data_IF_220315673989
#
_entry.id   IF_220315673989
#
_cell.length_a   1.000
_cell.length_b   1.000
_cell.length_c   1.000
_cell.angle_alpha   90.00
_cell.angle_beta   90.00
_cell.angle_gamma   90.00
#
_symmetry.space_group_name_H-M   'P 1'
#
loop_
_entity.id
_entity.type
_entity.pdbx_description
1 polymer ?
#
# COMPACT_ATOMS: atom_id res chain seq x y z
N UNK A 1 -16.36 -28.21 39.20
CA UNK A 1 -16.62 -26.93 38.20
C UNK A 1 -15.13 -26.35 38.28
N UNK A 2 -14.13 -26.59 38.64
CA UNK A 2 -13.11 -26.12 38.46
C UNK A 2 -11.78 -26.66 37.08
N UNK A 3 -12.50 -27.65 36.98
CA UNK A 3 -12.36 -28.17 35.38
C UNK A 3 -12.52 -27.85 34.06
N UNK A 4 -14.40 -27.39 34.47
CA UNK A 4 -15.18 -27.05 33.28
C UNK A 4 -14.47 -25.66 32.91
N UNK A 5 -14.70 -24.53 34.10
CA UNK A 5 -13.61 -23.46 33.57
C UNK A 5 -12.40 -23.36 32.76
N UNK A 6 -11.67 -24.40 33.17
CA UNK A 6 -10.32 -24.32 32.59
C UNK A 6 -10.02 -24.52 30.78
N UNK A 7 -11.14 -25.33 30.54
CA UNK A 7 -11.39 -26.01 29.50
C UNK A 7 -12.30 -24.84 28.48
N UNK A 8 -12.73 -23.67 29.40
CA UNK A 8 -13.76 -22.56 28.65
C UNK A 8 -12.16 -21.81 28.43
N UNK A 9 -11.82 -20.81 29.32
CA UNK A 9 -10.94 -20.93 29.20
C UNK A 9 -9.74 -20.40 27.79
N UNK A 10 -9.34 -21.94 28.05
CA UNK A 10 -8.69 -22.31 26.84
C UNK A 10 -9.17 -22.21 25.14
N UNK A 11 -10.14 -22.49 25.38
CA UNK A 11 -11.38 -22.19 23.96
C UNK A 11 -11.15 -21.06 23.72
N UNK A 12 -11.49 -20.02 24.72
CA UNK A 12 -11.30 -18.71 24.41
C UNK A 12 -9.93 -18.03 23.73
N UNK A 13 -8.77 -18.73 24.65
CA UNK A 13 -7.47 -18.22 24.19
C UNK A 13 -7.54 -18.90 22.68
N UNK A 14 -7.25 -19.85 22.26
CA UNK A 14 -7.30 -20.40 21.12
C UNK A 14 -8.29 -19.38 19.99
N UNK A 15 -9.52 -19.17 20.52
CA UNK A 15 -10.27 -17.90 19.66
C UNK A 15 -9.58 -16.48 19.57
N UNK A 16 -8.85 -15.99 20.39
CA UNK A 16 -8.20 -14.74 20.43
C UNK A 16 -7.00 -14.75 19.63
N UNK A 17 -6.06 -15.98 19.63
CA UNK A 17 -5.16 -16.18 18.91
C UNK A 17 -5.22 -16.39 17.12
N UNK A 18 -6.98 -17.00 17.10
CA UNK A 18 -7.03 -17.04 15.53
C UNK A 18 -7.71 -16.25 14.70
N UNK A 19 -8.69 -14.99 15.84
CA UNK A 19 -8.57 -13.43 15.54
C UNK A 19 -7.35 -12.82 15.27
N UNK A 20 -6.81 -12.39 15.92
CA UNK A 20 -5.64 -12.35 16.07
C UNK A 20 -4.66 -12.68 14.68
N UNK A 21 -4.11 -14.01 14.11
CA UNK A 21 -3.67 -14.20 13.21
C UNK A 21 -4.38 -14.02 11.98
N UNK A 22 -5.65 -13.76 11.91
CA UNK A 22 -6.31 -13.27 10.92
C UNK A 22 -6.61 -11.76 10.71
N UNK A 23 -6.45 -11.06 11.01
CA UNK A 23 -5.89 -9.63 11.15
C UNK A 23 -4.19 -9.23 10.88
N UNK A 24 -3.22 -10.02 10.91
CA UNK A 24 -1.99 -10.37 10.47
C UNK A 24 -1.34 -10.66 9.19
N UNK A 25 -2.40 -10.59 8.09
CA UNK A 25 -2.29 -10.46 6.83
C UNK A 25 -2.42 -9.01 6.36
N UNK A 26 -3.19 -8.46 7.11
CA UNK A 26 -3.11 -7.45 6.19
C UNK A 26 -1.71 -5.87 6.86
N UNK A 27 -1.24 -6.77 7.06
CA UNK A 27 0.42 -6.01 6.96
C UNK A 27 0.78 -4.94 8.16
N UNK A 28 -0.24 -5.50 9.49
CA UNK A 28 -0.28 -5.26 10.83
C UNK A 28 0.55 -6.61 11.32
N UNK A 29 1.15 -6.57 12.05
CA UNK A 29 1.86 -7.74 12.82
C UNK A 29 1.43 -7.47 14.15
N UNK A 30 1.49 -9.34 14.66
CA UNK A 30 0.80 -9.43 15.90
C UNK A 30 1.48 -8.95 16.87
N UNK A 31 3.06 -8.47 16.93
CA UNK A 31 4.43 -8.29 17.41
C UNK A 31 3.58 -6.62 17.96
N UNK A 32 2.85 -5.71 16.98
CA UNK A 32 2.34 -4.27 16.86
C UNK A 32 1.26 -4.18 17.84
N UNK A 33 0.06 -5.23 17.46
CA UNK A 33 -1.28 -5.55 18.49
C UNK A 33 -1.06 -5.77 19.62
N UNK A 34 -0.10 -6.71 20.15
CA UNK A 34 0.70 -7.33 21.53
C UNK A 34 1.43 -6.19 22.58
N UNK A 35 2.41 -5.52 21.51
CA UNK A 35 3.69 -4.66 22.17
C UNK A 35 3.78 -3.68 23.09
N UNK A 36 2.32 -2.54 22.73
CA UNK A 36 2.39 -1.41 23.12
C UNK A 36 1.36 -1.50 24.18
N UNK A 37 0.45 -2.25 25.05
CA UNK A 37 -0.10 -1.66 26.13
C UNK A 37 -0.96 -3.15 26.15
N UNK A 38 -0.75 -4.34 26.10
CA UNK A 38 -1.45 -5.43 26.58
C UNK A 38 -1.05 -6.55 27.18
N UNK A 39 -0.19 -7.47 27.94
CA UNK A 39 0.57 -8.17 28.60
C UNK A 39 -0.77 -8.78 28.74
N UNK A 40 -1.92 -9.58 27.62
CA UNK A 40 -3.04 -10.04 27.23
C UNK A 40 -2.59 -11.58 28.30
N UNK A 41 -1.94 -12.54 28.58
CA UNK A 41 -0.88 -13.87 28.86
C UNK A 41 -1.93 -13.67 30.65
N UNK A 42 -1.10 -12.08 30.99
CA UNK A 42 -1.09 -11.85 32.76
C UNK A 42 -2.55 -11.62 32.75
N UNK A 43 -3.53 -10.92 31.95
CA UNK A 43 -4.54 -10.29 32.06
C UNK A 43 -5.67 -11.41 31.69
N UNK A 44 -5.56 -12.37 31.21
CA UNK A 44 -6.43 -13.40 30.74
C UNK A 44 -6.37 -14.33 31.76
N UNK A 45 -5.20 -14.56 32.37
CA UNK A 45 -5.19 -15.65 33.59
C UNK A 45 -5.67 -15.09 34.85
N UNK A 46 -6.34 -13.64 34.88
CA UNK A 46 -6.72 -13.48 36.11
C UNK A 46 -8.27 -13.29 36.04
N UNK A 47 -8.97 -14.30 34.76
CA UNK A 47 -10.49 -13.98 34.65
C UNK A 47 -10.88 -15.03 35.14
N UNK A 48 -11.58 -14.99 36.40
CA UNK A 48 -12.17 -16.05 37.03
C UNK A 48 -13.55 -16.44 36.55
N UNK A 49 -14.06 -15.89 35.87
CA UNK A 49 -15.36 -15.98 35.31
C UNK A 49 -15.72 -15.44 34.11
N UNK A 50 -16.78 -16.27 33.40
CA UNK A 50 -17.51 -15.92 32.28
C UNK A 50 -17.60 -14.91 31.42
N UNK A 51 -18.39 -13.98 32.65
CA UNK A 51 -18.74 -12.20 32.53
C UNK A 51 -17.62 -11.66 32.24
N UNK A 52 -16.56 -11.37 32.95
CA UNK A 52 -15.30 -10.44 33.32
C UNK A 52 -14.76 -11.13 31.88
N UNK A 53 -14.19 -12.41 31.69
CA UNK A 53 -14.24 -13.19 29.76
C UNK A 53 -14.57 -12.20 28.60
N UNK A 54 -16.31 -12.42 29.00
CA UNK A 54 -17.17 -12.05 28.05
C UNK A 54 -16.73 -10.44 27.50
N UNK A 55 -16.72 -9.89 28.68
CA UNK A 55 -16.17 -8.42 28.70
C UNK A 55 -14.77 -8.07 28.19
N UNK A 56 -14.04 -8.47 28.46
CA UNK A 56 -12.90 -8.45 28.20
C UNK A 56 -12.49 -8.80 26.34
N UNK A 57 -13.21 -10.03 26.23
CA UNK A 57 -12.87 -9.88 24.35
C UNK A 57 -13.69 -8.92 23.99
N UNK A 58 -15.22 -8.28 24.44
CA UNK A 58 -15.69 -7.23 23.43
C UNK A 58 -14.62 -6.10 23.28
N UNK A 59 -14.12 -5.80 24.79
CA UNK A 59 -13.16 -4.21 24.70
C UNK A 59 -12.22 -4.57 24.23
N UNK A 60 -11.57 -6.09 23.95
CA UNK A 60 -10.44 -6.26 23.24
C UNK A 60 -10.85 -6.50 21.39
N UNK A 61 -12.06 -6.53 21.33
CA UNK A 61 -12.55 -6.70 19.64
C UNK A 61 -12.76 -5.36 19.24
N UNK A 62 -13.46 -4.52 19.89
CA UNK A 62 -13.59 -3.30 19.93
C UNK A 62 -12.35 -1.97 19.61
N UNK A 63 -10.90 -2.76 20.30
CA UNK A 63 -10.05 -1.89 20.27
C UNK A 63 -9.29 -2.17 19.37
N UNK A 64 -9.45 -3.74 18.77
CA UNK A 64 -8.51 -3.98 17.36
C UNK A 64 -9.09 -3.36 16.46
N UNK A 65 -10.72 -3.44 15.94
CA UNK A 65 -11.13 -2.51 15.09
C UNK A 65 -11.17 -1.06 15.20
N UNK A 66 -11.26 -0.68 16.35
CA UNK A 66 -10.90 1.35 15.92
C UNK A 66 -9.59 1.30 16.01
N UNK A 67 -8.34 0.63 16.40
CA UNK A 67 -7.14 0.55 16.14
C UNK A 67 -6.94 0.13 14.33
N UNK A 68 -7.93 -0.68 13.94
CA UNK A 68 -7.21 -1.30 12.83
C UNK A 68 -7.87 0.00 11.57
N UNK A 69 -9.20 1.14 12.01
CA UNK A 69 -9.76 1.45 11.32
C UNK A 69 -9.31 3.31 11.49
N UNK A 70 -8.22 3.59 12.54
CA UNK A 70 -7.60 4.29 12.49
C UNK A 70 -6.47 3.97 11.65
N UNK A 71 -5.96 2.99 11.32
CA UNK A 71 -4.84 2.75 10.35
C UNK A 71 -4.98 2.70 9.01
N UNK A 72 -6.40 2.25 8.68
CA UNK A 72 -6.90 2.64 7.35
C UNK A 72 -7.37 3.65 7.18
N UNK A 73 -7.75 4.65 8.19
CA UNK A 73 -8.05 6.08 8.04
C UNK A 73 -6.41 7.00 7.59
N UNK A 74 -5.66 6.82 8.30
CA UNK A 74 -4.44 7.28 8.16
C UNK A 74 -3.78 6.39 7.15
N UNK A 75 -3.82 5.61 6.61
CA UNK A 75 -3.32 5.68 5.32
C UNK A 75 -4.31 6.08 4.24
N UNK A 76 -5.41 6.28 4.38
CA UNK A 76 -6.40 7.09 3.39
C UNK A 76 -5.95 8.41 3.12
N UNK A 77 -6.04 8.91 4.61
CA UNK A 77 -5.52 10.49 4.46
C UNK A 77 -4.22 10.86 4.29
N UNK A 78 -3.02 9.79 4.26
CA UNK A 78 -1.37 9.77 3.25
C UNK A 78 -1.61 10.51 1.81
N UNK A 79 -1.82 11.82 1.51
CA UNK A 79 -1.89 12.91 0.19
C UNK A 79 -0.88 12.26 -0.84
N UNK A 80 0.37 11.44 -0.31
CA UNK A 80 0.98 10.73 -1.07
C UNK A 80 0.56 9.82 -1.29
N UNK A 81 -0.08 9.03 -0.55
CA UNK A 81 -0.38 7.50 -0.99
C UNK A 81 -1.62 7.42 -2.11
N UNK A 82 -2.27 8.46 -1.91
CA UNK A 82 -3.49 8.64 -2.88
C UNK A 82 -2.76 9.26 -4.22
N UNK A 83 -2.44 10.26 -4.55
CA UNK A 83 -1.39 10.73 -5.19
C UNK A 83 -0.63 9.16 -6.13
N UNK A 84 -0.25 8.88 -5.43
CA UNK A 84 0.46 7.56 -6.09
C UNK A 84 -0.09 6.36 -6.51
N UNK A 85 -1.30 6.25 -5.45
CA UNK A 85 -2.69 5.71 -6.68
C UNK A 85 -2.87 5.97 -7.75
N UNK A 86 -3.48 7.35 -7.83
CA UNK A 86 -4.29 8.06 -8.79
C UNK A 86 -2.95 7.91 -10.01
N UNK A 87 -1.89 7.86 -9.84
CA UNK A 87 -0.89 8.10 -11.06
C UNK A 87 -0.31 6.69 -11.69
N UNK A 88 -0.39 5.48 -10.68
CA UNK A 88 -0.76 4.11 -11.22
C UNK A 88 -2.09 3.85 -11.83
N UNK A 89 -3.31 4.72 -11.80
CA UNK A 89 -4.15 4.52 -12.42
C UNK A 89 -4.48 5.28 -14.02
N UNK A 90 -3.43 6.38 -13.91
CA UNK A 90 -4.00 7.20 -15.06
C UNK A 90 -2.46 7.50 -15.82
N UNK A 91 -1.08 6.78 -15.61
CA UNK A 91 -0.06 7.03 -15.94
C UNK A 91 -0.45 7.12 -17.68
N UNK A 92 -1.08 6.48 -18.14
CA UNK A 92 -1.16 6.49 -19.81
C UNK A 92 -1.59 7.57 -20.39
N UNK A 93 -2.62 8.15 -19.24
CA UNK A 93 -2.93 9.31 -20.08
C UNK A 93 -1.53 10.65 -20.19
N UNK A 94 -1.67 10.58 -21.29
CA UNK A 94 -0.67 11.49 -21.91
C UNK A 94 -1.07 13.37 -21.78
N UNK A 95 -1.89 13.47 -21.30
CA UNK A 95 -2.66 15.06 -20.67
C UNK A 95 -2.47 15.23 -18.56
N UNK A 96 -2.03 13.84 -18.47
CA UNK A 96 -1.75 14.06 -17.15
C UNK A 96 -0.88 14.78 -16.74
N UNK A 97 -1.48 16.20 -15.46
CA UNK A 97 -0.72 17.20 -15.16
C UNK A 97 -0.60 17.06 -13.53
N UNK A 98 0.10 17.71 -12.91
CA UNK A 98 0.44 18.11 -11.82
C UNK A 98 -1.02 18.65 -11.11
N UNK A 99 -1.24 19.09 -11.97
CA UNK A 99 -2.15 20.20 -11.45
C UNK A 99 -3.66 18.93 -10.73
N UNK A 100 -3.86 18.23 -11.74
CA UNK A 100 -4.71 17.56 -11.59
C UNK A 100 -4.58 16.10 -10.63
N UNK A 101 -3.60 15.95 -9.85
CA UNK A 101 -3.07 15.05 -9.35
C UNK A 101 -2.94 16.13 -7.79
N UNK A 102 -2.99 17.20 -7.74
CA UNK A 102 -2.86 18.09 -6.74
C UNK A 102 -3.93 18.34 -6.50
N UNK A 103 -5.14 18.73 -7.51
CA UNK A 103 -6.31 18.76 -7.23
C UNK A 103 -7.10 17.68 -6.82
N UNK A 104 -6.79 16.44 -7.05
CA UNK A 104 -7.90 15.22 -6.67
C UNK A 104 -7.05 14.93 -5.09
N UNK A 105 -6.01 14.86 -5.27
CA UNK A 105 -6.11 15.18 -3.47
C UNK A 105 -6.04 16.10 -2.27
N UNK A 106 -6.78 17.24 -3.09
CA UNK A 106 -6.91 18.68 -2.14
C UNK A 106 -5.76 19.34 -1.73
N UNK A 107 -5.16 19.63 -2.59
CA UNK A 107 -3.78 20.64 -2.53
C UNK A 107 -3.78 21.66 -3.57
N UNK A 108 -2.83 22.43 -2.68
CA UNK A 108 -1.96 23.28 -4.48
C UNK A 108 -1.06 22.67 -4.80
N UNK A 109 -0.49 23.01 -6.10
CA UNK A 109 0.43 22.33 -7.35
C UNK A 109 1.56 22.46 -5.91
N UNK A 110 1.82 23.56 -5.50
CA UNK A 110 3.01 24.53 -4.80
C UNK A 110 3.03 23.33 -3.43
N UNK A 111 2.58 23.44 -2.82
CA UNK A 111 2.53 22.30 -1.70
C UNK A 111 2.35 20.96 -2.30
N UNK A 112 1.61 20.85 -2.52
CA UNK A 112 1.81 18.98 -3.14
C UNK A 112 3.09 18.61 -3.35
N UNK A 113 3.55 19.81 -5.06
CA UNK A 113 5.13 19.41 -4.99
C UNK A 113 6.24 19.26 -4.05
N UNK A 114 6.38 20.43 -3.13
CA UNK A 114 6.82 20.46 -2.08
C UNK A 114 6.53 18.61 -0.91
N UNK A 115 5.58 18.61 -0.63
CA UNK A 115 5.18 17.46 0.22
C UNK A 115 5.47 16.01 -0.74
N UNK A 116 5.47 15.97 -1.97
CA UNK A 116 5.69 15.12 -2.60
C UNK A 116 7.02 14.40 -2.63
N UNK A 117 8.07 15.78 -3.10
CA UNK A 117 9.12 15.35 -3.01
C UNK A 117 10.20 15.21 -1.84
N UNK A 118 9.57 15.84 -0.74
CA UNK A 118 9.83 15.52 0.79
C UNK A 118 9.26 13.86 1.24
N UNK A 119 8.39 13.56 0.49
CA UNK A 119 8.06 12.33 1.49
C UNK A 119 8.25 10.99 0.12
N UNK A 120 8.66 11.39 -1.05
CA UNK A 120 9.34 10.46 -1.79
C UNK A 120 10.69 9.92 -2.30
N UNK A 121 11.50 11.73 -1.89
CA UNK A 121 12.74 11.78 -2.87
C UNK A 121 12.80 12.53 -3.83
N UNK A 122 12.00 12.33 -4.76
CA UNK A 122 12.21 12.75 -6.39
C UNK A 122 10.68 13.51 -6.59
N UNK A 123 11.19 14.31 -7.70
CA UNK A 123 10.11 15.48 -8.46
C UNK A 123 9.05 14.38 -8.98
N UNK A 124 7.88 15.07 -8.95
CA UNK A 124 6.34 14.73 -9.51
C UNK A 124 6.48 13.68 -11.00
N UNK A 125 7.67 14.89 -11.74
CA UNK A 125 7.95 14.68 -13.33
C UNK A 125 9.11 13.36 -13.66
N UNK A 126 9.82 13.25 -12.58
CA UNK A 126 10.54 11.81 -12.39
C UNK A 126 9.92 10.38 -12.06
N UNK A 127 9.22 10.44 -11.13
CA UNK A 127 8.34 9.70 -10.29
C UNK A 127 7.18 8.80 -11.66
N UNK A 128 6.58 9.78 -12.21
CA UNK A 128 5.86 9.65 -13.63
C UNK A 128 6.86 9.24 -14.31
N UNK A 129 7.62 9.26 -14.61
CA UNK A 129 8.93 8.95 -15.70
C UNK A 129 8.52 7.66 -15.79
N UNK A 130 9.19 7.37 -14.28
CA UNK A 130 10.35 6.22 -13.98
C UNK A 130 9.10 4.88 -14.11
N UNK A 131 7.45 5.82 -13.43
CA UNK A 131 6.30 4.61 -13.61
C UNK A 131 6.06 4.15 -14.85
N UNK A 132 6.17 5.01 -15.74
CA UNK A 132 5.87 5.29 -17.28
C UNK A 132 6.63 4.30 -18.10
N UNK A 133 7.65 4.44 -17.64
CA UNK A 133 9.00 3.23 -17.85
C UNK A 133 9.04 2.07 -17.44
N UNK A 134 8.82 1.98 -16.31
CA UNK A 134 8.59 0.69 -15.45
C UNK A 134 7.28 0.04 -16.43
N UNK A 135 6.23 0.52 -16.50
CA UNK A 135 5.07 -0.38 -17.34
C UNK A 135 5.74 -0.43 -19.13
N UNK A 136 6.35 0.30 -19.40
CA UNK A 136 6.84 -0.14 -20.55
C UNK A 136 7.79 -1.00 -20.96
N UNK A 137 8.70 -1.12 -19.97
CA UNK A 137 9.42 -2.31 -19.64
C UNK A 137 8.84 -4.12 -19.59
N UNK A 138 7.57 -3.66 -18.81
CA UNK A 138 6.86 -4.80 -18.73
C UNK A 138 6.16 -5.28 -20.04
N UNK A 139 5.92 -3.94 -20.72
CA UNK A 139 5.08 -4.22 -21.81
C UNK A 139 5.90 -4.90 -23.31
N UNK A 140 7.71 -4.41 -23.56
CA UNK A 140 8.37 -5.04 -24.27
C UNK A 140 8.39 -6.33 -24.23
N UNK A 141 8.57 -7.08 -22.39
CA UNK A 141 8.72 -8.23 -22.48
C UNK A 141 7.82 -9.52 -23.07
N UNK A 142 6.37 -8.81 -22.73
CA UNK A 142 5.02 -9.30 -22.71
C UNK A 142 4.38 -9.56 -23.53
N UNK A 143 4.62 -8.87 -25.14
CA UNK A 143 4.21 -8.28 -25.73
C UNK A 143 5.01 -8.30 -27.09
N UNK A 144 4.10 -8.12 -28.53
CA UNK A 144 4.82 -8.23 -29.66
C UNK A 144 4.48 -6.70 -30.31
N UNK A 145 3.84 -5.79 -29.60
CA UNK A 145 3.66 -4.11 -30.17
C UNK A 145 5.11 -3.67 -30.31
N UNK A 146 4.83 -3.16 -31.31
CA UNK A 146 6.03 -1.60 -31.95
C UNK A 146 6.18 -0.82 -30.45
N UNK A 147 7.37 -0.54 -30.62
CA UNK A 147 8.36 0.36 -29.46
C UNK A 147 7.53 2.06 -29.68
N UNK A 148 6.88 2.36 -30.73
CA UNK A 148 6.10 3.37 -30.64
C UNK A 148 4.48 3.14 -30.05
N UNK A 149 4.33 1.89 -30.67
CA UNK A 149 2.66 1.60 -29.31
C UNK A 149 3.04 1.44 -28.42
N UNK A 150 4.00 0.98 -27.29
CA UNK A 150 3.76 0.89 -26.55
C UNK A 150 4.37 2.04 -26.10
N UNK A 151 5.35 3.25 -26.29
CA UNK A 151 4.85 4.48 -26.15
C UNK A 151 3.76 5.14 -25.75
N UNK A 152 3.00 5.24 -27.19
CA UNK A 152 1.65 6.03 -26.43
C UNK A 152 0.72 5.38 -25.82
N UNK A 153 0.99 3.66 -25.28
CA UNK A 153 0.13 2.98 -24.42
C UNK A 153 0.76 3.31 -23.27
N UNK A 154 1.54 3.88 -22.63
CA UNK A 154 2.68 4.63 -21.66
C UNK A 154 2.21 5.68 -21.64
N UNK A 155 1.67 6.45 -22.34
CA UNK A 155 1.21 8.06 -22.39
C UNK A 155 2.26 8.74 -22.68
N UNK A 156 2.74 8.44 -23.75
CA UNK A 156 4.19 9.09 -24.28
C UNK A 156 3.18 9.75 -25.86
N UNK A 157 3.18 11.36 -26.42
CA UNK A 157 2.29 11.36 -27.79
C UNK A 157 3.58 11.37 -28.56
N UNK A 158 5.30 11.41 -28.60
CA UNK A 158 6.01 11.52 -29.50
C UNK A 158 6.96 10.26 -29.08
N UNK A 159 6.70 9.16 -30.05
CA UNK A 159 7.56 8.26 -29.77
C UNK A 159 9.37 8.41 -29.78
N UNK A 160 9.68 9.51 -30.37
CA UNK A 160 11.49 10.54 -29.70
C UNK A 160 11.69 10.33 -28.90
N UNK A 161 10.43 11.23 -28.37
CA UNK A 161 10.83 11.85 -26.96
C UNK A 161 10.31 10.64 -25.72
N UNK A 162 9.40 9.36 -25.88
CA UNK A 162 9.70 7.90 -25.59
C UNK A 162 11.13 7.51 -25.70
N UNK A 163 11.27 7.52 -26.82
CA UNK A 163 13.04 6.32 -26.42
C UNK A 163 14.01 7.41 -26.28
N UNK A 164 13.97 8.51 -26.22
CA UNK A 164 14.89 9.14 -25.46
C UNK A 164 14.69 8.77 -23.90
N UNK A 165 13.52 9.00 -22.97
CA UNK A 165 13.25 9.10 -22.02
C UNK A 165 13.55 7.32 -21.45
N UNK A 166 13.15 6.56 -22.44
CA UNK A 166 13.70 5.64 -22.13
C UNK A 166 15.24 4.95 -21.72
N UNK A 167 15.70 5.44 -22.71
CA UNK A 167 17.38 5.06 -22.92
C UNK A 167 17.90 5.76 -21.94
N UNK A 168 17.15 7.02 -21.13
CA UNK A 168 18.02 7.89 -19.85
C UNK A 168 17.54 6.99 -18.90
N UNK A 169 16.59 6.01 -18.77
CA UNK A 169 16.34 5.52 -17.42
C UNK A 169 16.28 3.65 -17.22
N UNK A 170 16.51 3.23 -18.52
CA UNK A 170 17.03 1.46 -19.02
C UNK A 170 18.56 1.74 -19.53
N UNK A 171 18.88 2.53 -19.95
CA UNK A 171 20.47 2.47 -20.34
C UNK A 171 20.39 1.89 -21.61
N UNK A 172 19.63 1.75 -22.16
CA UNK A 172 19.69 0.96 -23.50
C UNK A 172 18.50 1.45 -24.47
N UNK A 173 18.30 1.36 -25.79
CA UNK A 173 16.55 1.63 -26.49
C UNK A 173 15.70 0.80 -26.41
N UNK A 174 14.37 0.95 -26.30
CA UNK A 174 13.36 -0.20 -26.27
C UNK A 174 14.05 -1.22 -26.93
N UNK A 175 14.06 -1.20 -28.37
CA UNK A 175 14.35 -2.13 -28.97
C UNK A 175 15.41 -3.09 -28.40
N UNK A 176 16.45 -2.58 -28.52
CA UNK A 176 17.63 -3.13 -27.19
C UNK A 176 17.63 -3.82 -25.98
N UNK A 177 16.23 -3.29 -25.27
CA UNK A 177 15.58 -3.82 -24.43
C UNK A 177 14.78 -5.12 -24.39
N UNK A 178 14.35 -5.14 -25.28
CA UNK A 178 13.25 -6.23 -25.81
C UNK A 178 14.17 -7.64 -25.99
N UNK A 179 15.78 -7.14 -26.94
CA UNK A 179 16.21 -8.60 -27.54
C UNK A 179 17.55 -9.06 -26.36
N UNK A 180 17.41 -8.31 -25.33
CA UNK A 180 18.49 -8.87 -24.02
C UNK A 180 16.99 -9.23 -23.05
N UNK A 181 15.49 -9.28 -23.24
CA UNK A 181 15.11 -10.25 -22.71
C UNK A 181 14.49 -11.76 -23.51
N UNK A 182 14.56 -11.87 -24.78
CA UNK A 182 14.44 -13.20 -25.61
C UNK A 182 15.74 -13.96 -25.30
#
# INVERSE_FOLDING_TARGET
>A
DTDRSRGLGDVYKRQIIAIASRFGTDGITLSEIFSQRYNYKEKVGRLEDVRSMKMWITNYINWVMDYSVGKIDAIETNVIVKAKRYLADHYDDAELTLFQVAEHVGLSEKYFTNRFTKETGETFSNYLTQLRIQKAKELLRTTTFKSYEIGEMVGYRNAEHFTRMFKKEAGCTPAQYRKQGE
#
